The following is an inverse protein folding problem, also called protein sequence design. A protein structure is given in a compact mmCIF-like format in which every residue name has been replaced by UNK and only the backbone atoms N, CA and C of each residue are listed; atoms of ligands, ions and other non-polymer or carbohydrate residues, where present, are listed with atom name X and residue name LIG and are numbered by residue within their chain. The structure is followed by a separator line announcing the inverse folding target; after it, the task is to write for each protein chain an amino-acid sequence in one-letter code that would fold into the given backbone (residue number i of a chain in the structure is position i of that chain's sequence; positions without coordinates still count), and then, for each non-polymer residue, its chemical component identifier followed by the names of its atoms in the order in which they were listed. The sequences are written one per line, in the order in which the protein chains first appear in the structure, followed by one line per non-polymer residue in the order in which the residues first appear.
data_IF_776807052359
#
_entry.id   IF_776807052359
#
_cell.length_a   1.000
_cell.length_b   1.000
_cell.length_c   1.000
_cell.angle_alpha   90.00
_cell.angle_beta   90.00
_cell.angle_gamma   90.00
#
_symmetry.space_group_name_H-M   'P 1'
#
loop_
_entity.id
_entity.type
_entity.pdbx_description
1 polymer ?
#
# COMPACT_ATOMS: atom_id res chain seq x y z
N UNK A 1 -0.97 14.84 -16.86
CA UNK A 1 0.48 14.86 -15.75
C UNK A 1 -0.26 15.65 -14.41
N UNK A 2 -0.16 14.96 -13.71
CA UNK A 2 -0.67 15.94 -12.30
C UNK A 2 0.16 17.29 -12.14
N UNK A 3 -0.57 18.27 -11.68
CA UNK A 3 0.08 19.53 -11.67
C UNK A 3 0.04 19.52 -10.05
N UNK A 4 1.01 19.47 -9.52
CA UNK A 4 1.68 19.39 -8.16
C UNK A 4 1.09 20.45 -7.50
N UNK A 5 1.22 21.56 -8.15
CA UNK A 5 1.36 23.13 -7.23
C UNK A 5 -0.45 23.42 -7.29
N UNK A 6 -1.52 22.66 -7.51
CA UNK A 6 -2.86 22.40 -7.16
C UNK A 6 -3.33 21.76 -6.15
N UNK A 7 -2.10 20.43 -5.75
CA UNK A 7 -2.37 19.66 -4.61
C UNK A 7 -3.00 20.32 -3.26
N UNK A 8 -3.61 19.90 -2.30
CA UNK A 8 -3.93 20.47 -0.83
C UNK A 8 -2.20 20.65 -0.37
N UNK A 9 -2.08 21.32 0.58
CA UNK A 9 -0.88 21.03 1.21
C UNK A 9 -0.39 20.12 1.65
N UNK A 10 -1.19 19.43 2.42
CA UNK A 10 -0.73 17.76 3.59
C UNK A 10 -0.03 16.96 1.90
N UNK A 11 -1.40 17.04 0.95
CA UNK A 11 -1.17 15.87 -0.28
C UNK A 11 0.22 16.51 -1.39
N UNK A 12 0.55 18.00 -1.33
CA UNK A 12 1.82 17.94 -2.04
C UNK A 12 2.82 17.82 -0.98
N UNK A 13 3.12 18.24 0.19
CA UNK A 13 4.07 17.76 0.73
C UNK A 13 4.50 16.17 0.81
N UNK A 14 3.89 15.36 0.86
CA UNK A 14 4.11 13.97 1.22
C UNK A 14 4.39 13.72 -0.63
N UNK A 15 3.69 14.26 -2.18
CA UNK A 15 3.97 14.18 -3.17
C UNK A 15 5.36 14.25 -3.48
N UNK A 16 5.94 15.43 -2.65
CA UNK A 16 7.20 16.16 -3.17
C UNK A 16 8.48 15.52 -2.15
N UNK A 17 7.53 14.33 -1.67
CA UNK A 17 8.64 13.06 -0.89
C UNK A 17 8.46 11.90 -1.31
N UNK A 18 7.49 12.05 -1.87
CA UNK A 18 7.34 10.35 -2.46
C UNK A 18 8.10 10.29 -3.56
N UNK A 19 7.88 11.50 -5.01
CA UNK A 19 8.36 11.63 -6.37
C UNK A 19 9.90 11.95 -6.15
N UNK A 20 10.36 12.48 -5.08
CA UNK A 20 11.92 12.33 -4.85
C UNK A 20 12.40 10.84 -4.93
N UNK A 21 11.85 9.86 -4.21
CA UNK A 21 12.34 8.49 -4.09
C UNK A 21 11.94 7.85 -5.49
N UNK A 22 10.65 8.08 -5.83
CA UNK A 22 10.41 7.30 -6.94
C UNK A 22 9.29 8.19 -8.27
N UNK A 23 10.48 8.80 -9.27
CA UNK A 23 9.91 9.83 -9.65
C UNK A 23 9.51 9.57 -11.26
N UNK A 24 9.04 8.52 -11.26
CA UNK A 24 8.69 7.36 -12.59
C UNK A 24 7.34 7.56 -11.43
N UNK A 25 6.87 7.50 -10.21
CA UNK A 25 5.38 7.16 -10.43
C UNK A 25 4.49 8.50 -10.42
N UNK A 26 5.51 9.30 -10.73
CA UNK A 26 4.22 10.59 -11.42
C UNK A 26 3.27 10.65 -12.01
N UNK A 27 3.82 10.04 -12.99
CA UNK A 27 2.72 9.21 -14.65
C UNK A 27 1.62 8.43 -14.26
N UNK A 28 1.45 8.41 -13.10
CA UNK A 28 0.14 7.38 -12.25
C UNK A 28 -0.11 8.08 -11.62
N UNK A 29 0.32 9.53 -10.63
CA UNK A 29 -0.72 10.15 -10.05
C UNK A 29 -1.61 11.24 -11.21
N UNK A 30 -2.86 11.40 -10.05
CA UNK A 30 -3.25 12.10 -10.11
C UNK A 30 -4.10 13.03 -9.21
N UNK A 31 -5.63 13.54 -9.27
CA UNK A 31 -6.26 13.98 -8.26
C UNK A 31 -6.66 12.74 -7.87
N UNK A 32 -7.10 12.22 -6.96
CA UNK A 32 -8.39 11.75 -6.00
C UNK A 32 -9.69 11.98 -6.70
N UNK A 33 -10.50 11.50 -7.04
CA UNK A 33 -12.03 11.43 -7.89
C UNK A 33 -13.13 11.46 -6.40
N UNK A 34 -12.86 11.17 -5.67
CA UNK A 34 -13.64 10.97 -4.47
C UNK A 34 -13.24 11.78 -3.23
N UNK A 35 -13.23 13.54 -4.15
CA UNK A 35 -13.43 15.16 -3.43
C UNK A 35 -14.21 15.40 -2.14
N UNK A 36 -14.97 14.45 -2.44
CA UNK A 36 -16.60 14.90 -1.17
C UNK A 36 -15.93 14.77 -0.03
N UNK A 37 -14.60 14.85 0.34
CA UNK A 37 -14.22 14.95 1.84
C UNK A 37 -13.12 15.86 1.64
N UNK A 38 -12.10 15.71 0.64
CA UNK A 38 -10.79 16.68 0.58
C UNK A 38 -10.53 16.70 -1.01
N UNK A 39 -10.55 18.16 -1.53
CA UNK A 39 -10.21 18.77 -2.35
C UNK A 39 -8.59 18.96 -2.99
N UNK A 40 -8.60 18.26 -4.29
CA UNK A 40 -7.13 17.86 -4.67
C UNK A 40 -6.38 17.22 -4.02
N UNK A 41 -6.60 16.40 -3.55
CA UNK A 41 -5.90 15.04 -2.68
C UNK A 41 -5.23 14.47 -3.73
N UNK A 42 -4.28 13.43 -3.52
CA UNK A 42 -3.14 13.09 -4.20
C UNK A 42 -3.95 11.35 -4.18
N UNK A 43 -4.00 10.95 -5.48
CA UNK A 43 -4.28 9.57 -5.65
C UNK A 43 -2.94 8.90 -6.67
N UNK A 44 -2.25 8.17 -5.96
CA UNK A 44 -1.19 7.43 -6.92
C UNK A 44 -1.47 6.10 -7.15
N UNK A 45 -1.56 5.34 -8.61
CA UNK A 45 -1.97 4.22 -8.82
C UNK A 45 -0.83 3.48 -9.37
N UNK A 46 -0.26 2.98 -8.63
CA UNK A 46 0.89 2.36 -9.37
C UNK A 46 0.75 0.70 -10.32
N UNK A 47 0.58 0.13 -11.08
CA UNK A 47 0.67 -0.98 -11.36
C UNK A 47 1.73 -2.33 -11.26
N UNK A 48 1.36 -3.37 -10.81
CA UNK A 48 2.49 -3.76 -10.37
C UNK A 48 3.14 -4.68 -11.49
N UNK A 49 4.69 -4.53 -11.48
CA UNK A 49 5.24 -4.71 -12.25
C UNK A 49 5.27 -6.33 -13.17
N UNK A 50 5.45 -6.64 -12.40
CA UNK A 50 4.63 -8.54 -13.10
C UNK A 50 4.17 -9.00 -13.39
N UNK A 51 2.55 -8.58 -13.33
CA UNK A 51 1.72 -9.01 -13.88
C UNK A 51 0.80 -7.39 -14.40
N UNK A 52 1.13 -6.42 -14.43
CA UNK A 52 0.23 -5.20 -14.93
C UNK A 52 -1.02 -5.24 -14.44
N UNK A 53 -1.45 -5.55 -13.49
CA UNK A 53 -2.63 -5.56 -12.87
C UNK A 53 -2.85 -4.20 -12.29
N UNK A 54 -3.87 -3.49 -13.05
CA UNK A 54 -4.74 -2.32 -12.13
C UNK A 54 -5.26 -2.88 -10.76
N UNK A 55 -4.73 -3.80 -9.71
CA UNK A 55 -4.69 -3.57 -8.31
C UNK A 55 -3.80 -3.71 -7.90
N UNK A 56 -2.45 -2.80 -8.13
CA UNK A 56 -1.07 -2.63 -7.89
C UNK A 56 -0.87 -2.00 -6.53
N UNK A 57 -0.16 -1.56 -6.70
CA UNK A 57 0.04 -0.41 -5.22
C UNK A 57 -1.19 1.10 -5.69
N UNK A 58 -1.95 1.02 -4.35
CA UNK A 58 -2.24 2.77 -4.63
C UNK A 58 -1.90 3.29 -3.34
N UNK A 59 -2.02 4.53 -3.12
CA UNK A 59 -1.37 5.45 -2.18
C UNK A 59 -3.02 6.80 -2.53
N UNK A 60 -3.08 7.13 -1.60
CA UNK A 60 -4.39 7.97 -1.04
C UNK A 60 -3.69 8.63 0.14
N UNK A 61 -4.22 9.98 -0.03
CA UNK A 61 -3.27 11.33 0.99
C UNK A 61 -4.86 11.59 1.59
N UNK A 62 -4.98 12.15 3.10
CA UNK A 62 -5.91 12.74 3.44
C UNK A 62 -5.40 13.78 4.42
N UNK A 63 -6.02 14.67 4.98
CA UNK A 63 -5.38 16.21 5.89
C UNK A 63 -4.00 15.21 6.88
N UNK A 64 -5.01 14.05 7.44
CA UNK A 64 -4.43 13.60 8.57
C UNK A 64 -3.94 12.48 8.51
N UNK A 65 -3.80 11.47 7.30
CA UNK A 65 -3.17 10.06 6.39
C UNK A 65 -2.65 10.15 5.50
N UNK A 66 -2.13 9.01 5.76
CA UNK A 66 -1.34 8.50 4.36
C UNK A 66 -1.89 7.09 4.19
N UNK A 67 -2.84 6.40 3.09
CA UNK A 67 -3.12 5.39 3.23
C UNK A 67 -2.48 4.91 1.62
N UNK A 68 -2.13 3.85 2.12
CA UNK A 68 -1.20 2.73 1.34
C UNK A 68 -1.65 1.48 1.20
N UNK A 69 -2.37 1.20 -0.10
CA UNK A 69 -3.28 -0.52 -0.34
C UNK A 69 -2.22 -1.13 -1.60
N UNK A 70 -2.75 -2.64 -1.50
CA UNK A 70 -2.24 -3.18 -2.55
C UNK A 70 -3.02 -4.84 -2.72
N UNK A 71 -3.27 -5.02 -4.28
CA UNK A 71 -4.15 -5.82 -4.26
C UNK A 71 -5.65 -5.43 -4.11
N UNK A 72 -6.56 -6.04 -3.85
CA UNK A 72 -8.07 -5.37 -4.00
C UNK A 72 -8.34 -5.27 -2.51
N UNK A 73 -8.01 -5.93 -1.39
CA UNK A 73 -8.79 -5.84 -0.33
C UNK A 73 -7.80 -5.34 1.17
N UNK A 74 -6.41 -5.62 0.83
CA UNK A 74 -5.43 -4.70 1.49
C UNK A 74 -4.98 -3.52 1.79
N UNK A 75 -5.14 -2.33 2.71
CA UNK A 75 -4.48 -1.21 2.77
C UNK A 75 -3.86 -1.08 4.72
N UNK A 76 -3.07 -0.78 4.59
CA UNK A 76 -2.37 0.39 5.80
C UNK A 76 -2.86 1.83 6.24
N UNK A 77 -3.38 2.55 6.62
CA UNK A 77 -2.97 3.44 7.27
C UNK A 77 -2.49 4.36 8.14
N UNK A 78 -1.88 5.30 8.00
CA UNK A 78 -0.93 6.06 8.56
C UNK A 78 -1.09 7.00 9.20
N UNK A 79 -0.80 7.55 10.31
CA UNK A 79 -1.57 8.95 10.93
C UNK A 79 -3.23 9.17 11.53
N UNK A 80 -3.42 7.74 11.01
CA UNK A 80 -4.93 7.74 11.73
C UNK A 80 -5.13 7.71 12.83
N UNK A 81 -4.18 7.29 14.08
CA UNK A 81 -4.58 7.89 15.66
C UNK A 81 -5.32 9.20 16.27
N UNK A 82 -4.75 9.74 15.04
CA UNK A 82 -5.10 11.55 15.32
C UNK A 82 -4.42 12.01 16.46
N UNK A 83 -3.10 11.28 16.61
CA UNK A 83 -2.32 11.54 17.87
C UNK A 83 -1.03 12.33 17.55
N UNK A 84 -0.95 13.71 17.82
CA UNK A 84 0.34 14.74 17.32
C UNK A 84 1.36 14.16 17.76
N UNK A 85 1.41 13.46 19.12
CA UNK A 85 2.86 13.02 19.58
C UNK A 85 3.14 11.44 18.76
N UNK A 86 2.28 10.75 17.66
CA UNK A 86 2.76 9.76 16.97
C UNK A 86 3.76 10.18 16.09
N UNK A 87 5.15 9.29 15.77
CA UNK A 87 6.17 9.64 15.17
C UNK A 87 5.49 10.77 13.40
N UNK A 88 6.98 11.13 12.96
CA UNK A 88 5.86 11.73 11.32
C UNK A 88 5.66 10.39 10.40
N UNK A 89 4.07 10.36 10.25
CA UNK A 89 3.65 8.87 9.98
C UNK A 89 3.93 9.31 8.41
N UNK A 90 4.44 9.92 7.47
CA UNK A 90 4.52 10.49 6.30
C UNK A 90 6.02 9.66 6.14
N UNK A 91 7.03 9.69 6.93
CA UNK A 91 8.43 8.95 7.20
C UNK A 91 8.25 7.74 7.27
N UNK A 92 7.01 7.08 7.92
CA UNK A 92 6.45 5.43 8.34
C UNK A 92 6.30 4.76 7.16
N UNK A 93 5.00 5.58 6.21
CA UNK A 93 4.38 5.56 5.12
C UNK A 93 5.47 5.19 4.05
N UNK A 94 6.87 6.52 3.64
CA UNK A 94 7.51 5.67 3.02
C UNK A 94 8.70 5.15 3.41
N UNK A 95 8.56 4.61 4.75
CA UNK A 95 9.52 3.28 4.94
C UNK A 95 8.92 2.27 4.55
N UNK A 96 7.28 2.12 4.91
CA UNK A 96 6.52 0.61 4.64
C UNK A 96 6.41 0.63 2.79
N UNK A 97 7.02 1.75 2.15
CA UNK A 97 6.65 1.83 0.72
C UNK A 97 8.03 0.95 0.62
N UNK A 98 9.04 1.76 0.84
CA UNK A 98 10.47 1.19 0.65
C UNK A 98 10.65 -0.56 0.75
N UNK A 99 10.45 -1.08 1.69
CA UNK A 99 10.31 -2.39 2.07
C UNK A 99 9.33 -2.94 1.50
N UNK A 100 7.90 -2.36 1.18
CA UNK A 100 7.29 -3.55 0.33
C UNK A 100 8.00 -3.31 -0.98
N UNK A 101 8.28 -2.43 -1.90
CA UNK A 101 8.99 -2.04 -3.37
C UNK A 101 9.93 -3.31 -3.19
N UNK A 102 11.31 -3.32 -1.58
CA UNK A 102 12.61 -3.72 -2.14
C UNK A 102 12.46 -5.50 -1.61
N UNK A 103 10.84 -5.57 -1.68
CA UNK A 103 10.23 -7.55 -1.04
C UNK A 103 10.47 -7.67 0.28
N UNK A 104 10.89 -6.64 1.53
CA UNK A 104 11.53 -6.96 2.45
C UNK A 104 10.31 -7.17 3.62
N UNK A 105 8.69 -6.38 3.25
CA UNK A 105 7.81 -6.75 3.60
C UNK A 105 7.12 -7.40 2.12
N UNK A 106 5.51 -8.44 2.58
CA UNK A 106 4.90 -8.81 1.65
C UNK A 106 3.44 -8.98 1.86
N UNK A 107 2.51 -8.86 0.98
CA UNK A 107 1.31 -8.82 2.00
C UNK A 107 0.93 -10.08 1.69
N UNK A 108 -0.18 -10.51 2.96
CA UNK A 108 -0.71 -12.19 2.89
C UNK A 108 -2.22 -11.36 3.06
N UNK A 109 -3.06 -12.28 2.41
CA UNK A 109 -4.72 -12.50 2.26
C UNK A 109 -5.20 -13.46 2.36
N UNK A 110 -6.13 -13.64 3.50
CA UNK A 110 -6.68 -14.78 3.59
C UNK A 110 -8.25 -14.68 3.06
N UNK A 111 -9.00 -16.32 2.93
CA UNK A 111 -10.11 -16.09 3.02
C UNK A 111 -10.62 -17.82 3.32
N UNK A 112 -12.01 -17.90 3.11
CA UNK A 112 -12.56 -18.93 3.57
C UNK A 112 -14.06 -19.22 2.82
N UNK A 113 -14.04 -20.39 2.32
CA UNK A 113 -15.42 -20.23 1.38
C UNK A 113 -15.69 -19.18 0.17
N UNK A 114 -14.62 -17.95 -0.12
CA UNK A 114 -14.62 -17.62 -0.93
C UNK A 114 -14.96 -15.77 -0.02
N UNK A 115 -15.26 -16.01 1.09
CA UNK A 115 -15.59 -14.81 2.30
C UNK A 115 -13.96 -14.33 2.44
N UNK A 116 -13.79 -13.27 2.93
CA UNK A 116 -12.84 -12.39 3.18
C UNK A 116 -12.74 -12.64 4.52
N UNK A 117 -11.31 -13.07 5.42
CA UNK A 117 -10.94 -13.28 6.35
C UNK A 117 -10.12 -12.28 7.12
N UNK A 118 -8.94 -11.46 6.41
CA UNK A 118 -8.12 -10.70 6.21
C UNK A 118 -7.14 -10.36 5.33
N UNK A 119 -6.05 -9.44 5.86
CA UNK A 119 -4.99 -9.52 5.44
C UNK A 119 -3.98 -8.53 5.96
N UNK A 120 -2.68 -9.08 5.91
CA UNK A 120 -1.58 -8.39 6.78
C UNK A 120 -0.04 -8.89 6.23
N UNK A 121 0.68 -7.47 6.49
CA UNK A 121 2.04 -7.32 6.26
C UNK A 121 2.99 -8.69 6.93
N UNK A 122 3.69 -9.25 6.03
CA UNK A 122 4.82 -10.26 6.75
C UNK A 122 6.14 -9.16 6.54
N UNK A 123 6.79 -9.63 7.39
CA UNK A 123 8.11 -9.13 7.47
C UNK A 123 9.19 -9.83 7.18
N UNK A 124 9.53 -9.88 6.31
CA UNK A 124 10.79 -11.06 5.98
C UNK A 124 11.84 -10.98 6.54
N UNK A 125 12.17 -10.01 6.92
CA UNK A 125 13.84 -10.07 7.94
C UNK A 125 13.43 -11.21 9.52
N UNK A 126 11.97 -11.28 9.74
CA UNK A 126 11.60 -11.75 11.27
C UNK A 126 10.79 -13.24 10.99
N UNK A 127 9.86 -13.24 9.83
CA UNK A 127 9.46 -14.27 9.46
C UNK A 127 9.54 -14.82 8.45
N UNK A 128 9.72 -16.88 8.02
CA UNK A 128 9.93 -17.25 7.36
C UNK A 128 8.53 -17.35 6.68
N UNK A 129 8.48 -17.49 4.97
CA UNK A 129 6.96 -18.12 4.39
C UNK A 129 6.47 -19.26 4.28
N UNK A 130 8.09 -20.21 4.75
CA UNK A 130 8.09 -21.39 4.66
C UNK A 130 7.02 -22.54 6.14
N UNK A 131 6.94 -21.15 6.69
CA UNK A 131 7.20 -21.65 8.21
C UNK A 131 5.11 -21.19 8.51
N UNK A 132 4.03 -20.48 7.46
CA UNK A 132 3.25 -20.01 7.14
C UNK A 132 2.18 -21.44 7.70
N UNK A 133 1.73 -21.70 8.39
CA UNK A 133 0.81 -22.31 8.94
C UNK A 133 -0.61 -22.17 8.29
N UNK A 134 -1.23 -22.76 7.64
CA UNK A 134 -3.02 -22.47 6.97
C UNK A 134 -4.24 -23.51 7.18
N UNK A 135 -4.58 -22.84 8.20
CA UNK A 135 -6.03 -23.98 8.78
C UNK A 135 -6.81 -24.34 7.39
N UNK A 136 -6.98 -25.38 7.94
CA UNK A 136 -8.39 -26.35 7.37
C UNK A 136 -9.19 -26.04 6.30
N UNK A 137 -9.55 -25.59 5.04
CA UNK A 137 -10.07 -24.87 4.51
C UNK A 137 -10.43 -23.38 4.41
N UNK A 138 -9.04 -22.87 4.94
CA UNK A 138 -8.67 -21.52 4.35
C UNK A 138 -8.09 -21.58 3.23
N UNK A 139 -7.96 -20.52 2.40
CA UNK A 139 -7.20 -20.39 1.18
C UNK A 139 -6.03 -18.72 1.51
N UNK A 140 -4.68 -19.12 1.57
CA UNK A 140 -3.93 -17.90 2.04
C UNK A 140 -3.15 -17.58 0.03
N UNK A 141 -3.37 -16.55 0.37
CA UNK A 141 -2.32 -15.76 -0.73
C UNK A 141 -1.66 -15.15 -0.26
N UNK A 142 -0.08 -14.76 -0.83
CA UNK A 142 0.91 -13.85 -0.37
C UNK A 142 1.77 -13.47 -1.88
N UNK A 143 1.45 -11.93 -1.95
CA UNK A 143 1.91 -11.11 -3.04
C UNK A 143 2.64 -10.33 -2.57
N UNK A 144 3.76 -10.22 -3.19
CA UNK A 144 5.23 -9.56 -3.29
C UNK A 144 4.87 -8.28 -4.66
N UNK A 145 5.76 -7.29 -4.29
CA UNK A 145 6.38 -6.17 -5.36
C UNK A 145 6.29 -6.97 -7.17
N UNK A 146 7.45 -7.14 -6.51
CA UNK A 146 8.17 -7.94 -7.89
C UNK A 146 7.45 -9.66 -8.92
N UNK A 147 6.89 -9.60 -7.27
CA UNK A 147 6.18 -10.86 -7.21
C UNK A 147 7.31 -12.04 -6.79
N UNK A 148 8.55 -11.85 -6.35
CA UNK A 148 9.42 -13.02 -6.21
C UNK A 148 8.71 -14.07 -5.07
N UNK A 149 8.11 -14.01 -4.30
CA UNK A 149 7.56 -14.34 -2.80
C UNK A 149 5.44 -14.68 -3.19
N UNK A 150 5.51 -14.55 -4.45
CA UNK A 150 4.37 -15.09 -4.75
C UNK A 150 3.86 -16.49 -4.56
N UNK A 151 3.01 -16.62 -3.62
CA UNK A 151 2.26 -17.98 -3.24
C UNK A 151 1.23 -17.82 -3.00
N UNK A 152 0.27 -19.33 -3.02
CA UNK A 152 -0.94 -19.91 -2.74
C UNK A 152 -0.50 -21.22 -1.83
N UNK A 153 -1.42 -20.82 -0.82
CA UNK A 153 -1.69 -22.18 0.24
C UNK A 153 -3.19 -22.37 0.04
N UNK A 154 -3.10 -23.97 0.15
CA UNK A 154 -5.10 -24.21 0.26
C UNK A 154 -4.71 -25.68 1.23
N UNK A 155 -5.31 -25.90 2.29
CA UNK A 155 -5.45 -26.62 3.44
C UNK A 155 -6.66 -27.71 3.19
#
# INVERSE_FOLDING_TARGET
MLDLDRLNAHSRLFADMLFKRWPEWLQHARFDPYEDFEKEALLVEVPRPVDGSSHGLFITTSEWEVSIGFGENFHSRFGSSGDPDEGNFMDEALHFLNDFVNEDVVIATASENGEWLGGWKIDRHRENLDDVAVEPGVHLRIRSWLGTYDREYQA
#
